data_IF_257885777459
#
_entry.id   IF_257885777459
#
_cell.length_a   1.000
_cell.length_b   1.000
_cell.length_c   1.000
_cell.angle_alpha   90.00
_cell.angle_beta   90.00
_cell.angle_gamma   90.00
#
_symmetry.space_group_name_H-M   'P 1'
#
loop_
_entity.id
_entity.type
_entity.pdbx_description
1 polymer ?
#
# COMPACT_ATOMS: atom_id res chain seq x y z
N UNK A 1 -12.31 10.89 0.71
CA UNK A 1 -11.06 11.85 0.40
C UNK A 1 -11.01 12.04 -0.91
N UNK A 2 -10.36 12.74 -1.49
CA UNK A 2 -9.91 12.59 -3.21
C UNK A 2 -8.36 12.59 -3.08
N UNK A 3 -7.45 12.14 -4.03
CA UNK A 3 -6.43 12.21 -4.11
C UNK A 3 -5.53 13.81 -3.16
N UNK A 4 -5.65 15.04 -3.70
CA UNK A 4 -5.39 16.01 -2.88
C UNK A 4 -5.68 16.11 -1.33
N UNK A 5 -6.81 15.74 -1.05
CA UNK A 5 -6.92 15.95 0.36
C UNK A 5 -6.10 14.65 1.52
N UNK A 6 -6.13 13.60 0.68
CA UNK A 6 -5.24 12.86 0.82
C UNK A 6 -3.93 12.92 1.67
N UNK A 7 -3.21 13.27 0.18
CA UNK A 7 -2.07 13.99 0.31
C UNK A 7 -1.66 14.89 1.28
N UNK A 8 -2.43 15.77 1.46
CA UNK A 8 -2.62 17.23 2.65
C UNK A 8 -2.47 16.22 3.94
N UNK A 9 -3.61 15.33 3.79
CA UNK A 9 -3.97 15.33 5.51
C UNK A 9 -3.05 14.16 6.02
N UNK A 10 -2.13 13.14 5.24
CA UNK A 10 -0.77 12.63 5.18
C UNK A 10 0.31 13.60 5.97
N UNK A 11 0.32 14.22 5.58
CA UNK A 11 1.32 15.50 5.75
C UNK A 11 0.94 16.17 7.24
N UNK A 12 -0.07 16.65 7.18
CA UNK A 12 -0.45 17.41 8.56
C UNK A 12 -0.38 16.40 9.74
N UNK A 13 -0.59 15.30 9.48
CA UNK A 13 -0.65 14.00 10.28
C UNK A 13 1.15 13.30 11.08
N UNK A 14 1.52 13.28 9.74
CA UNK A 14 2.95 13.24 9.90
C UNK A 14 3.87 13.59 10.20
N UNK A 15 4.15 14.97 9.40
CA UNK A 15 4.73 16.01 9.64
C UNK A 15 6.01 15.40 8.30
N UNK A 16 5.43 14.99 7.68
CA UNK A 16 6.36 14.72 6.42
C UNK A 16 5.79 14.79 5.14
N UNK A 17 6.62 15.80 4.33
CA UNK A 17 6.23 15.90 3.05
C UNK A 17 6.09 14.69 1.95
N UNK A 18 5.31 14.41 1.05
CA UNK A 18 5.13 13.66 0.20
C UNK A 18 6.01 13.69 -0.96
N UNK A 19 7.11 12.99 -1.68
CA UNK A 19 7.48 13.14 -2.57
C UNK A 19 6.67 13.58 -3.94
N UNK A 20 6.82 13.87 -5.20
CA UNK A 20 6.87 13.56 -6.18
C UNK A 20 6.14 12.13 -6.67
N UNK A 21 7.45 11.11 -6.56
CA UNK A 21 8.04 10.09 -6.51
C UNK A 21 6.45 9.11 -5.92
N UNK A 22 6.62 9.62 -4.28
CA UNK A 22 5.73 8.88 -3.60
C UNK A 22 4.19 8.91 -4.03
N UNK A 23 3.39 10.37 -4.43
CA UNK A 23 1.98 10.58 -5.25
C UNK A 23 2.19 9.83 -6.09
N UNK A 24 3.29 9.88 -7.07
CA UNK A 24 2.84 9.26 -8.55
C UNK A 24 2.80 7.48 -8.22
N UNK A 25 3.71 7.00 -6.79
CA UNK A 25 3.36 5.38 -6.25
C UNK A 25 1.92 5.47 -6.01
N UNK A 26 1.00 5.74 -5.16
CA UNK A 26 -0.17 6.22 -4.95
C UNK A 26 -1.44 6.42 -5.88
N UNK A 27 -1.06 6.50 -7.14
CA UNK A 27 -1.77 7.33 -8.32
C UNK A 27 -1.32 5.78 -9.29
N UNK A 28 -0.69 5.52 -9.03
CA UNK A 28 -0.36 4.23 -10.33
C UNK A 28 -0.69 2.67 -9.42
N UNK A 29 -0.78 2.75 -7.79
CA UNK A 29 -1.01 1.58 -6.80
C UNK A 29 -2.51 1.73 -7.50
N UNK A 30 -3.25 2.39 -7.29
CA UNK A 30 -4.89 2.78 -7.22
C UNK A 30 -5.15 2.43 -9.04
N UNK A 31 -4.20 2.54 -9.83
CA UNK A 31 -4.94 2.39 -11.19
C UNK A 31 -4.49 0.67 -11.24
N UNK A 32 -3.52 0.00 -10.50
CA UNK A 32 -2.92 -1.39 -11.03
C UNK A 32 -4.39 -2.64 -10.40
N UNK A 33 -4.67 -1.87 -9.44
CA UNK A 33 -5.79 -2.61 -8.71
C UNK A 33 -7.01 -2.25 -9.07
N UNK A 34 -7.22 -1.02 -9.82
CA UNK A 34 -8.84 -0.81 -11.05
C UNK A 34 -8.63 -2.26 -11.76
N UNK A 35 -7.64 -2.35 -12.16
CA UNK A 35 -7.00 -3.16 -13.60
C UNK A 35 -7.45 -4.34 -13.21
N UNK A 36 -6.63 -5.10 -12.16
CA UNK A 36 -5.92 -5.97 -12.21
C UNK A 36 -7.85 -6.87 -11.43
N UNK A 37 -7.91 -5.73 -10.44
CA UNK A 37 -9.46 -6.08 -9.89
C UNK A 37 -10.58 -6.59 -10.94
N UNK A 38 -10.25 -6.77 -11.98
CA UNK A 38 -11.35 -7.24 -13.13
C UNK A 38 -11.22 -8.43 -13.23
N UNK A 39 -9.97 -8.91 -13.37
CA UNK A 39 -9.08 -10.60 -13.31
C UNK A 39 -9.54 -11.48 -12.08
N UNK A 40 -8.87 -10.50 -10.71
CA UNK A 40 -9.04 -10.99 -9.71
C UNK A 40 -9.51 -9.97 -8.31
N UNK A 41 -10.37 -10.84 -7.30
CA UNK A 41 -11.22 -10.01 -6.40
C UNK A 41 -9.94 -9.83 -5.74
N UNK A 42 -9.57 -8.06 -5.67
CA UNK A 42 -8.38 -7.79 -5.12
C UNK A 42 -9.38 -6.60 -4.37
N UNK A 43 -10.52 -5.97 -4.34
CA UNK A 43 -11.37 -5.35 -3.83
C UNK A 43 -13.03 -5.26 -4.17
N UNK A 44 -13.45 -4.64 -3.34
CA UNK A 44 -14.91 -4.55 -3.59
C UNK A 44 -15.08 -2.81 -3.47
N UNK A 45 -13.94 -1.80 -3.23
CA UNK A 45 -13.90 -0.44 -3.42
C UNK A 45 -13.18 -0.51 -4.55
N UNK A 46 -14.31 0.27 -5.35
CA UNK A 46 -13.95 0.83 -6.82
C UNK A 46 -13.48 2.54 -6.99
N UNK A 47 -14.37 3.25 -6.18
CA UNK A 47 -14.79 4.52 -6.09
C UNK A 47 -13.09 5.18 -5.77
N UNK A 48 -12.65 6.21 -6.64
CA UNK A 48 -11.25 6.71 -6.00
C UNK A 48 -11.14 7.19 -5.46
N UNK A 49 -12.63 8.24 -4.36
CA UNK A 49 -12.38 9.34 -3.50
C UNK A 49 -12.69 7.79 -2.43
N UNK A 50 -13.35 6.82 -2.38
CA UNK A 50 -13.55 5.78 -1.16
C UNK A 50 -11.99 5.12 -1.29
N UNK A 51 -11.40 4.95 -2.65
CA UNK A 51 -10.46 4.07 -2.34
C UNK A 51 -9.30 4.71 -1.18
N UNK A 52 -9.21 5.94 -1.34
CA UNK A 52 -7.91 6.76 -1.03
C UNK A 52 -8.60 6.75 0.74
N UNK A 53 -9.51 7.29 0.71
CA UNK A 53 -10.30 6.71 2.35
C UNK A 53 -9.85 5.62 2.86
N UNK A 54 -10.65 4.42 2.55
CA UNK A 54 -10.77 3.15 3.61
C UNK A 54 -9.63 2.53 3.06
N UNK A 55 -8.70 2.36 1.87
CA UNK A 55 -7.83 1.68 1.91
C UNK A 55 -6.18 2.16 1.97
N UNK A 56 -6.11 3.47 1.26
CA UNK A 56 -4.93 4.05 1.52
C UNK A 56 -4.58 4.65 2.80
N UNK A 57 -5.78 6.08 3.13
CA UNK A 57 -6.00 6.23 4.42
C UNK A 57 -5.53 5.45 5.71
N UNK A 58 -6.25 4.44 6.19
CA UNK A 58 -7.35 3.89 6.76
C UNK A 58 -5.65 3.07 7.14
N UNK A 59 -5.13 2.60 6.11
CA UNK A 59 -3.74 1.97 6.44
C UNK A 59 -2.59 2.79 6.99
N UNK A 60 -2.42 3.52 6.26
CA UNK A 60 -1.19 4.73 6.89
C UNK A 60 -1.49 5.13 8.50
N UNK A 61 -2.65 4.96 8.45
CA UNK A 61 -3.38 5.65 10.37
C UNK A 61 -2.87 5.32 10.74
N UNK A 62 -2.39 3.40 11.04
CA UNK A 62 -1.80 3.02 12.01
C UNK A 62 -0.35 3.36 12.28
N UNK A 63 0.36 4.36 11.34
CA UNK A 63 1.46 5.28 12.22
C UNK A 63 1.47 6.16 12.39
N UNK A 64 0.31 6.60 12.81
CA UNK A 64 -0.33 8.05 13.70
C UNK A 64 0.09 8.00 14.98
N UNK A 65 0.04 6.37 15.57
CA UNK A 65 0.09 6.38 16.89
C UNK A 65 1.79 5.83 17.40
N UNK A 66 2.12 5.38 16.38
CA UNK A 66 3.87 5.12 16.69
C UNK A 66 5.22 5.61 15.62
N UNK A 67 6.17 5.73 16.61
CA UNK A 67 7.03 6.26 15.63
C UNK A 67 7.78 5.62 14.53
N UNK A 68 7.36 5.44 13.12
CA UNK A 68 7.44 4.10 12.37
C UNK A 68 9.05 4.63 11.51
N UNK A 69 9.60 5.86 11.92
CA UNK A 69 11.15 5.93 11.64
C UNK A 69 11.35 4.73 12.19
N UNK A 70 11.24 3.85 13.48
CA UNK A 70 12.14 3.24 14.06
C UNK A 70 11.46 1.99 13.69
N UNK A 71 10.54 1.76 12.79
CA UNK A 71 10.35 0.08 12.37
C UNK A 71 10.99 0.19 11.68
N UNK A 72 11.90 -1.22 11.61
CA UNK A 72 12.80 -1.99 10.55
C UNK A 72 12.02 -2.64 9.41
N UNK A 73 11.17 -3.33 9.80
CA UNK A 73 10.33 -4.58 9.20
C UNK A 73 8.78 -4.40 9.61
N UNK A 74 7.74 -5.27 8.96
CA UNK A 74 6.98 -5.25 9.09
C UNK A 74 6.37 -6.66 8.12
N UNK A 75 5.30 -7.44 8.71
CA UNK A 75 4.81 -8.96 8.56
C UNK A 75 3.56 -8.57 7.92
N UNK A 76 2.92 -8.94 6.75
CA UNK A 76 1.48 -8.91 7.06
C UNK A 76 1.24 -10.15 6.06
N UNK A 77 -0.02 -10.97 6.94
CA UNK A 77 -0.79 -11.65 6.59
C UNK A 77 -2.25 -11.80 5.72
N UNK A 78 -2.16 -12.03 4.33
CA UNK A 78 -3.55 -12.30 3.67
C UNK A 78 -3.81 -10.43 3.49
N UNK A 79 -3.10 -10.02 3.34
CA UNK A 79 -2.96 -8.82 2.96
C UNK A 79 -4.10 -8.36 1.51
N UNK A 80 -4.61 -9.47 0.53
CA UNK A 80 -5.24 -9.01 -0.69
C UNK A 80 -4.46 -7.46 -1.44
N UNK A 81 -4.67 -7.29 -1.55
CA UNK A 81 -4.21 -6.04 -2.56
C UNK A 81 -2.55 -5.35 -2.05
N UNK A 82 -2.37 -6.07 -0.89
CA UNK A 82 -0.96 -5.42 -0.19
C UNK A 82 -1.48 -4.58 1.01
N UNK A 83 -2.93 -4.24 1.35
CA UNK A 83 -3.17 -3.48 2.36
C UNK A 83 -3.27 -4.23 4.16
N UNK A 84 -2.18 -3.79 5.05
CA UNK A 84 -1.75 -2.26 5.36
C UNK A 84 -0.26 -1.92 4.60
N UNK A 85 0.03 -3.04 4.03
CA UNK A 85 1.83 -2.69 4.14
C UNK A 85 2.58 -2.15 3.37
N UNK A 86 1.72 -2.17 2.03
CA UNK A 86 2.00 -1.63 1.24
C UNK A 86 1.65 0.28 0.78
N UNK A 87 0.58 0.64 1.41
CA UNK A 87 0.89 2.01 1.55
C UNK A 87 1.81 2.75 2.66
N UNK A 88 1.77 1.86 3.59
CA UNK A 88 3.12 2.15 4.39
C UNK A 88 4.17 2.04 4.16
N UNK A 89 4.87 1.05 3.25
CA UNK A 89 6.17 1.49 2.46
C UNK A 89 6.54 2.20 1.47
N UNK A 90 5.46 3.19 0.59
CA UNK A 90 5.27 3.99 -0.14
C UNK A 90 5.73 5.01 0.92
N UNK A 91 5.02 5.31 2.21
CA UNK A 91 5.22 6.31 3.10
C UNK A 91 6.51 6.38 4.28
N UNK A 92 7.28 5.23 4.24
CA UNK A 92 8.01 4.80 5.05
C UNK A 92 9.08 4.12 3.91
N UNK A 93 9.91 3.96 2.90
CA UNK A 93 10.12 3.26 1.99
C UNK A 93 11.56 2.41 2.81
N UNK A 94 12.41 3.36 4.02
CA UNK A 94 12.63 2.56 4.66
C UNK A 94 12.81 0.85 4.67
N UNK A 95 11.03 0.43 5.36
CA UNK A 95 10.36 -0.54 5.83
C UNK A 95 11.02 -1.51 4.80
N UNK A 96 11.28 -2.85 5.48
CA UNK A 96 11.10 -3.91 4.51
C UNK A 96 9.49 -4.49 4.99
N UNK A 97 9.40 -5.30 4.00
CA UNK A 97 8.17 -5.59 3.67
C UNK A 97 8.05 -7.02 3.51
N UNK A 98 7.38 -7.95 4.38
CA UNK A 98 7.17 -9.00 3.87
C UNK A 98 5.40 -10.03 4.05
N UNK A 99 5.26 -9.73 2.76
CA UNK A 99 3.74 -10.35 2.40
C UNK A 99 3.24 -11.92 2.45
N UNK A 100 2.75 -12.34 3.54
CA UNK A 100 2.69 -13.93 2.85
C UNK A 100 0.45 -13.83 3.03
N UNK A 101 0.81 -14.53 1.73
CA UNK A 101 -0.68 -15.13 1.04
C UNK A 101 -0.91 -16.63 0.49
N UNK A 102 -2.10 -16.89 0.75
CA UNK A 102 -2.79 -18.31 0.48
C UNK A 102 -2.98 -18.14 -0.92
N UNK A 103 -3.36 -17.08 -2.22
CA UNK A 103 -3.63 -17.36 -3.39
C UNK A 103 -2.22 -16.63 -3.88
N UNK A 104 -1.91 -17.96 -4.51
CA UNK A 104 -1.05 -17.12 -5.98
C UNK A 104 -1.08 -16.22 -6.77
N UNK A 105 -2.37 -16.29 -7.04
CA UNK A 105 -2.80 -14.83 -8.08
C UNK A 105 -2.46 -13.36 -7.17
N UNK A 106 -2.58 -13.56 -5.78
CA UNK A 106 -2.37 -11.68 -4.98
C UNK A 106 -0.75 -12.16 -5.52
N UNK A 107 -0.01 -12.98 -4.98
CA UNK A 107 1.49 -13.02 -4.90
C UNK A 107 2.05 -12.61 -6.13
N UNK A 108 1.35 -13.01 -7.23
CA UNK A 108 1.54 -12.11 -8.50
C UNK A 108 1.50 -11.29 -8.70
N UNK A 109 0.02 -10.71 -8.33
CA UNK A 109 0.15 -9.07 -8.70
C UNK A 109 0.57 -8.20 -7.63
N UNK A 110 1.24 -8.59 -6.56
CA UNK A 110 2.31 -7.84 -5.39
C UNK A 110 3.28 -7.86 -6.50
N UNK A 111 3.99 -9.01 -6.73
CA UNK A 111 5.19 -9.08 -7.33
C UNK A 111 5.41 -7.45 -8.53
N UNK A 112 4.11 -7.64 -9.32
CA UNK A 112 3.51 -6.70 -10.53
C UNK A 112 3.72 -5.53 -9.63
N UNK A 113 2.88 -5.54 -8.94
CA UNK A 113 2.50 -4.09 -8.08
C UNK A 113 4.22 -3.37 -7.52
N UNK A 114 4.79 -4.36 -7.04
CA UNK A 114 6.54 -4.06 -6.61
C UNK A 114 7.63 -3.43 -7.88
N UNK A 115 7.42 -4.33 -8.76
CA UNK A 115 7.87 -3.80 -9.97
C UNK A 115 7.55 -2.04 -10.55
N UNK A 116 6.55 -2.34 -11.02
CA UNK A 116 5.61 -1.33 -11.46
C UNK A 116 5.71 0.43 -10.30
N UNK A 117 5.84 -0.05 -9.25
CA UNK A 117 6.02 1.36 -8.22
C UNK A 117 7.74 1.67 -7.90
N UNK A 118 8.54 0.54 -8.43
CA UNK A 118 10.01 1.20 -7.99
C UNK A 118 10.26 0.27 -6.62
N UNK A 119 9.25 -0.06 -5.94
CA UNK A 119 9.80 -0.94 -4.51
C UNK A 119 10.62 -1.76 -4.52
N UNK A 120 11.49 -1.90 -3.45
CA UNK A 120 12.72 -2.66 -2.78
C UNK A 120 12.51 -2.89 -1.50
N UNK A 121 12.69 -3.97 -1.00
CA UNK A 121 13.05 -4.99 0.36
C UNK A 121 11.37 -5.21 0.50
N UNK A 122 10.90 -5.72 -0.73
CA UNK A 122 9.55 -6.05 -0.31
C UNK A 122 9.89 -7.90 -0.74
N UNK A 123 9.49 -8.39 0.42
CA UNK A 123 9.30 -10.57 0.06
C UNK A 123 7.73 -10.56 -0.02
N UNK A 124 7.04 -11.45 -0.86
CA UNK A 124 5.79 -12.05 -1.16
C UNK A 124 6.37 -13.64 -0.83
N UNK A 125 5.26 -14.18 -0.27
CA UNK A 125 5.34 -15.80 -0.13
C UNK A 125 3.99 -16.42 -0.04
N UNK A 126 3.99 -16.99 -1.05
CA UNK A 126 2.90 -18.37 -1.32
C UNK A 126 2.79 -19.06 -0.24
N UNK A 127 2.08 -18.73 0.40
CA UNK A 127 1.79 -19.77 2.12
C UNK A 127 0.55 -20.00 2.57
N UNK A 128 0.35 -20.70 3.32
CA UNK A 128 -0.67 -20.57 4.19
C UNK A 128 0.08 -20.54 5.58
N UNK A 129 -1.17 -19.23 6.29
CA UNK A 129 -0.50 -19.27 7.27
C UNK A 129 -1.27 -20.08 8.71
#
# INVERSE_FOLDING_TARGET
MNKEQFYKKVEEKTNMILSDIQKKQYEKYFELVIEWNQKINLTAITEEEEFYTKHFYDSISLSFYRDYSKVSNICDVGSGAGFPSIPLKILYPHLEVTIVDSLNKRIKFLSLLQEELGLTNCNFIHARA
#
